data_IF_183939571061
#
_entry.id   IF_183939571061
#
_cell.length_a   1.000
_cell.length_b   1.000
_cell.length_c   1.000
_cell.angle_alpha   90.00
_cell.angle_beta   90.00
_cell.angle_gamma   90.00
#
_symmetry.space_group_name_H-M   'P 1'
#
loop_
_entity.id
_entity.type
_entity.pdbx_description
1 polymer ?
#
# COMPACT_ATOMS: atom_id res chain seq x y z
N UNK A 1 -1.74 -34.36 -12.26
CA UNK A 1 -0.56 -34.84 -12.79
C UNK A 1 0.48 -34.66 -11.79
N UNK A 2 1.68 -35.21 -12.44
CA UNK A 2 3.00 -35.12 -11.05
C UNK A 2 3.17 -33.77 -10.92
N UNK A 3 2.50 -32.76 -11.60
CA UNK A 3 2.70 -31.20 -11.67
C UNK A 3 1.88 -30.85 -10.60
N UNK A 4 1.59 -31.40 -9.50
CA UNK A 4 0.44 -31.47 -8.31
C UNK A 4 -1.04 -30.57 -9.31
N UNK A 5 -0.83 -30.29 -10.44
CA UNK A 5 -2.32 -29.93 -11.14
C UNK A 5 -3.31 -30.73 -11.63
N UNK A 6 -3.74 -30.58 -12.12
CA UNK A 6 -5.46 -30.79 -12.70
C UNK A 6 -4.62 -30.86 -14.45
N UNK A 7 -4.35 -32.46 -14.78
CA UNK A 7 -3.71 -32.85 -15.88
C UNK A 7 -4.57 -31.82 -17.39
N UNK A 8 -5.56 -31.79 -17.46
CA UNK A 8 -5.97 -31.20 -18.61
C UNK A 8 -5.78 -29.14 -18.54
N UNK A 9 -5.39 -28.83 -16.92
CA UNK A 9 -4.48 -27.42 -17.16
C UNK A 9 -3.58 -27.23 -16.79
N UNK A 10 -2.35 -28.53 -16.78
CA UNK A 10 -1.52 -28.50 -16.96
C UNK A 10 -0.74 -28.00 -18.15
N UNK A 11 0.04 -26.89 -17.75
CA UNK A 11 1.12 -26.53 -19.23
C UNK A 11 2.28 -27.76 -19.30
N UNK A 12 2.75 -27.89 -18.41
CA UNK A 12 3.50 -29.25 -18.70
C UNK A 12 3.95 -30.47 -18.56
N UNK A 13 2.30 -30.64 -19.15
CA UNK A 13 1.89 -31.94 -19.45
C UNK A 13 0.97 -31.45 -20.72
N UNK A 14 1.22 -30.56 -21.59
CA UNK A 14 0.00 -30.13 -22.63
C UNK A 14 -0.99 -30.22 -22.10
N UNK A 15 -1.72 -29.97 -21.28
CA UNK A 15 -3.37 -29.68 -21.47
C UNK A 15 -4.24 -29.20 -22.02
N UNK A 16 -5.19 -30.40 -22.45
CA UNK A 16 -5.86 -29.66 -23.82
C UNK A 16 -6.79 -28.43 -23.65
N UNK A 17 -6.77 -27.43 -22.06
CA UNK A 17 -7.62 -26.48 -21.67
C UNK A 17 -5.90 -25.25 -21.76
N UNK A 18 -4.97 -25.49 -22.44
CA UNK A 18 -3.86 -24.46 -22.06
C UNK A 18 -3.61 -24.37 -23.95
N UNK A 19 -3.33 -23.18 -24.37
CA UNK A 19 -3.14 -22.60 -25.41
C UNK A 19 -1.33 -22.04 -25.66
N UNK A 20 -0.93 -22.57 -26.68
CA UNK A 20 0.08 -22.03 -27.07
C UNK A 20 1.31 -20.82 -26.36
N UNK A 21 0.26 -20.25 -25.76
CA UNK A 21 0.51 -18.36 -25.08
C UNK A 21 0.99 -19.45 -23.70
N UNK A 22 0.66 -20.04 -23.33
CA UNK A 22 0.38 -21.11 -22.27
C UNK A 22 -0.67 -20.92 -20.77
N UNK A 23 -1.77 -20.04 -21.46
CA UNK A 23 -2.85 -19.17 -21.23
C UNK A 23 -3.98 -20.16 -20.80
N UNK A 24 -4.94 -20.58 -20.10
CA UNK A 24 -5.85 -20.99 -20.08
C UNK A 24 -7.00 -20.97 -21.66
N UNK A 25 -7.67 -21.87 -22.45
CA UNK A 25 -7.55 -21.58 -23.62
C UNK A 25 -8.97 -20.30 -23.96
N UNK A 26 -9.95 -20.51 -22.80
CA UNK A 26 -11.10 -20.19 -22.90
C UNK A 26 -10.67 -18.35 -22.37
N UNK A 27 -10.04 -17.96 -21.58
CA UNK A 27 -9.72 -16.80 -21.18
C UNK A 27 -8.28 -16.24 -21.98
N UNK A 28 -7.94 -17.12 -22.83
CA UNK A 28 -6.60 -16.46 -23.71
C UNK A 28 -6.80 -15.25 -24.72
N UNK A 29 -6.95 -14.27 -24.81
CA UNK A 29 -7.16 -12.98 -25.66
C UNK A 29 -6.71 -13.60 -27.08
N UNK A 30 -5.88 -13.59 -27.06
CA UNK A 30 -4.74 -13.81 -28.38
C UNK A 30 -5.19 -14.99 -29.04
N UNK A 31 -5.81 -15.76 -28.37
CA UNK A 31 -6.88 -17.04 -28.98
C UNK A 31 -8.28 -16.56 -29.19
N UNK A 32 -8.62 -15.40 -28.49
CA UNK A 32 -10.18 -15.25 -29.39
C UNK A 32 -10.97 -15.84 -28.21
N UNK A 33 -10.81 -16.40 -26.96
CA UNK A 33 -10.75 -17.59 -25.81
C UNK A 33 -12.70 -17.20 -25.57
N UNK A 34 -13.43 -18.34 -25.43
CA UNK A 34 -14.91 -17.86 -25.59
C UNK A 34 -15.62 -16.91 -24.39
N UNK A 35 -14.61 -16.84 -23.38
CA UNK A 35 -14.70 -15.85 -22.05
C UNK A 35 -14.47 -14.69 -22.24
N UNK A 36 -13.87 -13.93 -23.37
CA UNK A 36 -13.39 -12.67 -23.88
C UNK A 36 -14.50 -12.32 -24.55
N UNK A 37 -14.91 -10.56 -24.28
CA UNK A 37 -15.75 -10.02 -24.97
C UNK A 37 -14.69 -9.45 -26.32
N UNK A 38 -15.73 -8.65 -27.23
CA UNK A 38 -15.13 -7.93 -27.95
C UNK A 38 -14.09 -6.94 -27.66
N UNK A 39 -14.51 -5.89 -26.64
CA UNK A 39 -13.46 -5.13 -25.74
C UNK A 39 -12.26 -5.54 -25.06
N UNK A 40 -11.75 -7.13 -25.26
CA UNK A 40 -10.87 -7.97 -24.65
C UNK A 40 -10.65 -8.00 -23.47
N UNK A 41 -11.59 -7.95 -22.70
CA UNK A 41 -12.14 -7.93 -21.02
C UNK A 41 -12.73 -9.38 -21.07
N UNK A 42 -12.58 -9.83 -19.39
CA UNK A 42 -13.43 -11.13 -19.51
C UNK A 42 -15.02 -10.55 -19.06
N UNK A 43 -15.80 -11.41 -20.29
CA UNK A 43 -17.19 -11.07 -20.30
C UNK A 43 -18.08 -11.15 -19.33
N UNK A 44 -17.88 -12.11 -18.44
CA UNK A 44 -18.66 -11.66 -16.97
C UNK A 44 -18.32 -10.65 -16.06
N UNK A 45 -16.94 -9.75 -16.25
CA UNK A 45 -16.05 -9.07 -15.72
C UNK A 45 -16.16 -7.50 -16.35
N UNK A 46 -16.74 -7.43 -17.90
CA UNK A 46 -17.36 -6.08 -18.78
C UNK A 46 -18.65 -5.75 -18.25
N UNK A 47 -18.24 -4.18 -18.00
CA UNK A 47 -19.41 -3.71 -17.76
C UNK A 47 -19.72 -3.21 -18.91
N UNK A 48 -19.40 -2.44 -20.00
CA UNK A 48 -19.78 -2.55 -21.64
C UNK A 48 -20.63 -3.59 -21.85
N UNK A 49 -20.25 -5.02 -21.47
CA UNK A 49 -21.49 -6.10 -22.19
C UNK A 49 -22.10 -6.55 -21.09
N UNK A 50 -22.43 -6.09 -19.68
CA UNK A 50 -23.05 -6.18 -19.01
C UNK A 50 -23.06 -7.12 -18.05
N UNK A 51 -21.47 -7.63 -17.90
CA UNK A 51 -20.82 -8.47 -17.46
C UNK A 51 -21.75 -9.13 -15.93
N UNK A 52 -22.45 -10.05 -15.29
CA UNK A 52 -22.90 -10.52 -14.31
C UNK A 52 -22.20 -10.44 -13.26
N UNK A 53 -21.05 -10.25 -13.13
CA UNK A 53 -19.83 -10.01 -12.22
C UNK A 53 -19.61 -8.23 -11.56
N UNK A 54 -20.50 -7.61 -12.84
CA UNK A 54 -20.72 -5.79 -12.18
C UNK A 54 -21.95 -5.64 -11.73
N UNK A 55 -22.33 -5.08 -10.92
CA UNK A 55 -23.49 -4.19 -10.18
C UNK A 55 -23.82 -2.92 -11.30
N UNK A 56 -25.16 -2.55 -11.11
CA UNK A 56 -25.31 -0.95 -11.80
C UNK A 56 -24.31 -0.12 -11.58
N UNK A 57 -23.90 0.03 -10.21
CA UNK A 57 -22.40 1.07 -9.79
C UNK A 57 -21.71 0.64 -10.59
N UNK A 58 -21.14 -0.23 -10.86
CA UNK A 58 -20.12 -0.26 -12.08
C UNK A 58 -18.79 -1.23 -11.57
N UNK A 59 -19.00 -1.57 -9.99
CA UNK A 59 -18.46 -1.96 -9.66
C UNK A 59 -18.45 -3.50 -9.27
N UNK A 60 -17.26 -4.25 -8.89
CA UNK A 60 -17.66 -6.16 -9.33
C UNK A 60 -19.11 -6.23 -7.71
N UNK A 61 -19.92 -6.93 -8.03
CA UNK A 61 -21.14 -7.01 -7.21
C UNK A 61 -21.00 -7.18 -5.83
N UNK A 62 -20.22 -8.57 -5.73
CA UNK A 62 -19.73 -8.88 -4.66
C UNK A 62 -18.94 -8.22 -3.74
N UNK A 63 -18.24 -7.06 -4.25
CA UNK A 63 -17.32 -6.26 -3.27
C UNK A 63 -18.29 -4.84 -3.42
N UNK A 64 -19.38 -4.85 -3.91
CA UNK A 64 -20.38 -3.74 -3.66
C UNK A 64 -20.87 -3.53 -2.27
N UNK A 65 -20.79 -2.38 -1.86
CA UNK A 65 -21.13 -2.06 -0.43
C UNK A 65 -23.23 -1.57 -0.71
N UNK A 66 -23.01 -0.93 -1.55
CA UNK A 66 -24.64 -0.76 -1.83
C UNK A 66 -25.26 -1.64 -2.20
N UNK A 67 -25.25 -2.95 -3.00
CA UNK A 67 -25.76 -3.53 -3.45
C UNK A 67 -25.48 -5.32 -2.40
N UNK A 68 -25.10 -5.21 -1.07
CA UNK A 68 -24.69 -5.91 -0.36
C UNK A 68 -23.80 -7.03 -0.43
N UNK A 69 -23.16 -6.69 -1.73
CA UNK A 69 -22.36 -7.56 -1.87
C UNK A 69 -21.51 -8.62 -0.73
N UNK A 70 -21.54 -10.14 -1.32
CA UNK A 70 -20.98 -11.21 -0.41
C UNK A 70 -19.86 -10.78 0.56
N UNK A 71 -18.81 -10.42 -0.01
CA UNK A 71 -17.73 -10.03 0.55
C UNK A 71 -17.72 -8.66 1.74
N UNK A 72 -18.86 -8.01 1.81
CA UNK A 72 -19.15 -7.08 2.55
C UNK A 72 -19.61 -7.71 3.62
N UNK A 73 -18.71 -7.39 4.90
CA UNK A 73 -19.36 -7.30 6.70
C UNK A 73 -20.73 -6.52 7.28
N UNK A 74 -21.24 -6.79 7.92
CA UNK A 74 -22.54 -6.11 8.68
C UNK A 74 -21.91 -4.85 8.95
N UNK A 75 -20.61 -4.72 9.20
CA UNK A 75 -19.76 -3.24 9.47
C UNK A 75 -19.29 -2.95 8.42
N UNK A 76 -19.54 -2.93 7.21
CA UNK A 76 -19.42 -1.72 5.85
C UNK A 76 -18.10 -1.98 5.34
N UNK A 77 -17.60 -3.18 6.06
CA UNK A 77 -16.08 -3.44 5.60
C UNK A 77 -16.01 -4.89 4.70
N UNK A 78 -14.91 -5.25 4.28
CA UNK A 78 -14.65 -6.25 3.30
C UNK A 78 -14.35 -7.67 4.30
N UNK A 79 -15.21 -8.51 4.36
CA UNK A 79 -15.01 -9.51 5.50
C UNK A 79 -13.88 -10.02 5.63
N UNK A 80 -12.64 -10.15 4.67
CA UNK A 80 -11.62 -10.23 4.62
C UNK A 80 -10.74 -9.62 5.28
N UNK A 81 -11.22 -8.37 5.45
CA UNK A 81 -10.13 -7.42 6.48
C UNK A 81 -10.60 -6.85 7.59
N UNK A 82 -12.05 -7.26 8.03
CA UNK A 82 -12.81 -6.62 8.85
C UNK A 82 -12.43 -7.76 10.44
N UNK A 83 -11.57 -6.63 11.25
CA UNK A 83 -11.53 -7.13 12.37
C UNK A 83 -12.23 -8.06 13.39
N UNK A 84 -13.45 -7.73 13.45
CA UNK A 84 -14.42 -8.54 14.55
C UNK A 84 -15.07 -9.31 13.65
N UNK A 85 -14.73 -9.50 12.38
CA UNK A 85 -15.18 -10.80 11.63
C UNK A 85 -14.26 -11.92 11.53
N UNK A 86 -13.41 -11.43 12.24
CA UNK A 86 -12.10 -12.52 11.95
C UNK A 86 -11.74 -12.82 10.84
N UNK A 87 -11.47 -11.63 9.82
CA UNK A 87 -11.57 -11.64 8.39
C UNK A 87 -10.03 -12.33 8.07
N UNK A 88 -9.74 -13.10 7.21
CA UNK A 88 -8.26 -13.59 7.01
C UNK A 88 -7.23 -13.03 6.54
N UNK A 89 -7.39 -11.93 6.14
CA UNK A 89 -6.28 -10.97 6.01
C UNK A 89 -5.87 -10.22 7.55
N UNK A 90 -6.23 -10.44 8.65
CA UNK A 90 -6.11 -10.10 9.40
C UNK A 90 -5.15 -10.84 10.17
N UNK A 91 -4.05 -10.27 11.37
CA UNK A 91 -3.21 -11.46 12.08
C UNK A 91 -4.29 -10.83 13.78
N UNK A 92 -3.55 -12.29 14.43
CA UNK A 92 -3.92 -12.12 16.32
C UNK A 92 -3.88 -10.36 16.43
N UNK A 93 -2.58 -9.64 16.55
CA UNK A 93 -3.08 -8.36 16.77
C UNK A 93 -3.44 -7.54 16.47
N UNK A 94 -4.92 -8.14 15.37
CA UNK A 94 -5.46 -6.99 14.76
C UNK A 94 -4.92 -6.40 13.81
N UNK A 95 -3.89 -6.66 13.34
CA UNK A 95 -3.28 -5.67 11.75
C UNK A 95 -3.46 -6.60 10.76
N UNK A 96 -3.35 -5.72 9.67
CA UNK A 96 -3.32 -6.28 8.65
C UNK A 96 -2.55 -7.59 7.91
N UNK A 97 -2.16 -8.78 7.86
CA UNK A 97 -1.53 -9.72 7.67
C UNK A 97 -0.15 -9.71 7.19
N UNK A 98 -0.54 -9.07 5.93
CA UNK A 98 1.05 -8.69 5.58
C UNK A 98 1.63 -7.64 6.17
N UNK A 99 1.42 -7.04 7.03
CA UNK A 99 2.00 -5.88 7.86
C UNK A 99 2.42 -6.69 8.90
N UNK A 100 1.79 -7.62 9.53
CA UNK A 100 2.20 -8.28 11.06
C UNK A 100 3.57 -8.88 10.44
N UNK A 101 3.56 -10.06 9.35
CA UNK A 101 4.95 -10.37 9.02
C UNK A 101 6.40 -9.08 8.84
N UNK A 102 6.02 -8.23 8.69
CA UNK A 102 7.35 -7.02 9.36
C UNK A 102 7.71 -6.57 10.47
N UNK A 103 6.68 -6.95 11.75
CA UNK A 103 7.25 -7.02 12.79
C UNK A 103 7.97 -7.87 13.48
N UNK A 104 9.14 -7.53 14.22
CA UNK A 104 10.20 -8.43 14.85
C UNK A 104 9.50 -8.62 16.43
N UNK A 105 10.10 -9.99 17.16
CA UNK A 105 9.83 -10.03 18.47
C UNK A 105 10.22 -8.57 19.38
N UNK A 106 10.87 -7.73 19.06
CA UNK A 106 11.40 -6.38 19.52
C UNK A 106 10.17 -5.28 19.13
N UNK A 107 9.10 -5.82 18.91
CA UNK A 107 7.64 -4.66 18.63
C UNK A 107 8.41 -4.06 17.63
N UNK A 108 9.27 -3.74 17.03
CA UNK A 108 9.64 -2.73 15.71
C UNK A 108 9.53 -3.28 14.63
N UNK A 109 9.37 -2.93 13.59
CA UNK A 109 9.33 -3.31 12.15
C UNK A 109 10.11 -4.07 11.93
N UNK A 110 11.11 -5.14 11.47
CA UNK A 110 12.03 -6.02 10.84
C UNK A 110 12.92 -4.60 9.93
N UNK A 111 12.20 -4.17 8.89
CA UNK A 111 13.96 -3.15 8.27
C UNK A 111 13.82 -2.37 9.18
N UNK A 112 13.24 -1.91 10.31
CA UNK A 112 14.13 -0.45 11.05
C UNK A 112 14.28 -1.52 12.47
N UNK A 113 14.43 -2.87 12.97
CA UNK A 113 15.23 -2.99 13.90
C UNK A 113 16.05 -3.24 14.08
N UNK A 114 16.96 -2.71 14.76
CA UNK A 114 18.86 -2.66 14.67
C UNK A 114 18.90 -4.10 15.19
N UNK A 115 18.77 -5.15 16.24
CA UNK A 115 18.77 -6.10 17.11
C UNK A 115 18.36 -7.39 15.96
N UNK A 116 17.14 -7.08 15.16
CA UNK A 116 17.02 -7.93 13.57
C UNK A 116 18.03 -7.48 12.45
N UNK A 117 19.06 -6.84 13.06
CA UNK A 117 19.90 -6.60 11.27
C UNK A 117 19.18 -5.87 10.09
N UNK A 118 17.90 -4.93 10.58
CA UNK A 118 17.25 -4.59 9.47
C UNK A 118 17.59 -3.63 8.36
N UNK A 119 17.68 -3.65 7.49
CA UNK A 119 17.67 -3.34 6.27
C UNK A 119 18.16 -1.18 6.23
N UNK A 120 17.16 -1.03 6.88
CA UNK A 120 16.78 0.31 7.15
C UNK A 120 18.14 0.97 7.89
N UNK A 121 18.69 0.09 9.00
CA UNK A 121 19.44 0.96 9.96
C UNK A 121 20.95 0.63 9.26
N UNK A 122 21.62 1.49 9.47
CA UNK A 122 23.47 1.49 8.83
C UNK A 122 24.62 0.50 10.17
N UNK A 123 25.59 0.63 9.91
CA UNK A 123 26.47 0.17 10.99
C UNK A 123 26.48 1.06 12.16
N UNK A 124 26.33 2.31 11.81
CA UNK A 124 26.08 3.18 13.22
C UNK A 124 25.03 3.65 13.78
N UNK A 125 23.93 2.58 13.57
CA UNK A 125 22.96 1.86 14.55
C UNK A 125 22.09 3.26 14.15
N UNK A 126 21.85 4.47 13.46
CA UNK A 126 20.89 5.19 12.91
C UNK A 126 20.58 4.22 11.59
N UNK A 127 19.37 5.05 11.64
CA UNK A 127 18.16 5.39 10.38
C UNK A 127 19.61 5.63 9.16
N UNK A 128 19.61 4.65 7.75
CA UNK A 128 20.85 4.69 6.86
C UNK A 128 20.69 6.39 5.91
N UNK A 129 18.72 6.51 5.42
CA UNK A 129 18.54 7.91 4.82
C UNK A 129 19.09 8.61 5.67
N UNK A 130 19.09 8.39 7.09
CA UNK A 130 19.48 9.88 7.71
C UNK A 130 20.73 9.55 8.31
N UNK A 131 21.68 8.68 8.37
CA UNK A 131 23.22 8.62 8.99
C UNK A 131 23.95 9.91 7.68
N UNK A 132 24.66 10.85 8.59
CA UNK A 132 25.43 11.79 7.71
C UNK A 132 27.02 10.45 7.69
N UNK A 133 27.39 9.90 8.53
CA UNK A 133 28.54 8.90 8.04
C UNK A 133 28.67 8.01 6.76
N UNK A 134 27.11 7.68 6.13
CA UNK A 134 26.75 6.72 5.67
C UNK A 134 26.45 7.64 3.90
N UNK A 135 26.46 9.10 4.34
CA UNK A 135 25.82 9.45 3.06
C UNK A 135 24.40 9.65 2.79
N UNK A 136 23.49 9.62 4.14
CA UNK A 136 21.87 9.05 3.87
C UNK A 136 21.31 10.09 2.74
N UNK A 137 19.92 9.44 2.37
CA UNK A 137 19.47 10.32 1.01
C UNK A 137 18.79 11.63 1.80
N UNK A 138 18.64 11.63 3.26
CA UNK A 138 18.19 12.93 3.86
C UNK A 138 18.97 13.95 4.52
N UNK A 139 20.25 13.57 3.96
CA UNK A 139 21.08 14.53 4.33
C UNK A 139 21.81 14.65 3.31
N UNK A 140 22.19 16.57 3.28
CA UNK A 140 22.48 17.66 2.03
C UNK A 140 24.13 17.69 2.08
N UNK A 141 24.82 18.08 1.01
CA UNK A 141 25.94 17.99 0.80
C UNK A 141 26.54 18.97 2.46
N UNK A 142 25.31 20.19 2.59
CA UNK A 142 26.15 20.61 3.90
C UNK A 142 25.65 20.06 5.24
N UNK A 143 25.71 18.68 5.07
CA UNK A 143 25.44 17.75 6.01
C UNK A 143 24.28 17.95 7.03
N UNK A 144 23.29 18.29 6.91
CA UNK A 144 22.15 19.34 7.28
C UNK A 144 20.71 18.21 6.82
N UNK A 145 19.87 17.83 7.75
CA UNK A 145 18.74 17.07 7.07
C UNK A 145 18.35 18.03 5.79
N UNK A 146 17.82 17.65 4.17
CA UNK A 146 17.69 17.93 3.16
C UNK A 146 16.13 18.81 4.14
N UNK A 147 15.43 18.44 3.77
CA UNK A 147 13.98 19.24 4.19
C UNK A 147 13.93 20.68 5.18
N UNK A 148 15.11 20.70 5.68
CA UNK A 148 15.46 21.63 6.95
C UNK A 148 16.74 22.16 6.44
N UNK A 149 17.00 22.02 5.71
CA UNK A 149 18.32 22.89 4.97
C UNK A 149 17.74 24.55 4.17
N UNK A 150 18.12 25.40 4.45
CA UNK A 150 17.70 26.80 4.08
C UNK A 150 18.57 26.68 2.43
N UNK A 151 19.81 26.76 2.12
CA UNK A 151 20.47 26.51 1.46
C UNK A 151 19.95 25.85 0.02
N UNK A 152 19.47 24.57 0.48
CA UNK A 152 18.83 23.25 -0.59
C UNK A 152 17.23 23.89 -1.06
N UNK A 153 17.02 24.70 -0.04
CA UNK A 153 15.66 25.24 -0.09
C UNK A 153 14.67 24.14 -0.01
N UNK A 154 15.10 23.44 1.72
CA UNK A 154 14.03 22.77 1.50
C UNK A 154 12.77 22.17 2.08
N UNK A 155 11.97 21.56 2.09
CA UNK A 155 10.53 21.42 2.12
C UNK A 155 10.12 21.81 3.36
N UNK A 156 10.47 22.01 3.90
CA UNK A 156 10.36 22.33 5.70
C UNK A 156 10.37 24.03 5.70
N UNK A 157 11.01 24.97 4.75
CA UNK A 157 11.32 26.26 4.88
C UNK A 157 10.44 26.68 4.06
N UNK A 158 9.95 27.74 4.44
CA UNK A 158 8.74 28.80 3.47
C UNK A 158 9.83 29.72 3.27
N UNK A 159 9.27 30.88 2.14
CA UNK A 159 9.16 31.66 1.36
C UNK A 159 10.39 32.96 2.39
N UNK A 160 9.76 32.71 3.49
CA UNK A 160 10.25 33.75 4.78
C UNK A 160 11.00 33.22 4.84
N UNK A 161 11.90 31.98 4.51
CA UNK A 161 13.60 31.19 5.50
C UNK A 161 13.01 30.62 6.53
N UNK A 162 12.05 30.64 7.42
CA UNK A 162 11.71 30.29 8.36
C UNK A 162 11.22 28.89 8.03
N UNK A 163 11.33 27.89 9.23
CA UNK A 163 11.01 26.42 9.29
C UNK A 163 9.31 26.86 9.46
N UNK A 164 8.49 26.45 8.12
CA UNK A 164 6.56 26.44 7.75
C UNK A 164 6.55 26.00 9.54
N UNK A 165 6.71 25.28 9.81
CA UNK A 165 5.70 25.20 11.50
C UNK A 165 5.73 26.14 12.22
N UNK A 166 6.85 26.87 12.38
CA UNK A 166 7.08 27.56 13.22
C UNK A 166 6.79 29.17 12.77
N UNK A 167 6.57 29.39 11.40
CA UNK A 167 6.31 30.97 10.75
C UNK A 167 4.81 31.45 10.95
N UNK A 168 5.20 32.30 11.92
CA UNK A 168 3.47 33.08 12.25
C UNK A 168 2.85 33.99 10.70
N UNK A 169 3.53 34.04 9.97
CA UNK A 169 3.13 34.78 8.38
C UNK A 169 3.14 33.44 7.44
N UNK A 170 3.27 32.52 7.75
CA UNK A 170 2.71 31.43 6.76
C UNK A 170 1.27 30.17 7.80
N UNK A 171 1.00 30.60 9.18
CA UNK A 171 0.24 30.01 10.01
C UNK A 171 0.59 28.89 10.35
N UNK A 172 2.15 28.94 10.75
CA UNK A 172 2.41 27.60 10.84
C UNK A 172 2.45 26.27 12.44
N UNK A 173 1.77 25.02 11.90
CA UNK A 173 0.91 24.27 13.07
C UNK A 173 1.69 24.46 14.19
N UNK A 174 3.14 25.00 14.53
CA UNK A 174 3.47 24.97 16.10
C UNK A 174 3.26 26.48 16.70
N UNK A 175 2.22 27.12 15.71
CA UNK A 175 1.73 28.58 16.22
C UNK A 175 0.39 28.30 16.66
N UNK A 176 -0.08 29.02 17.72
CA UNK A 176 -1.56 28.95 18.38
C UNK A 176 -2.14 30.17 18.04
N UNK A 177 -3.41 30.40 18.20
CA UNK A 177 -4.05 31.78 17.60
C UNK A 177 -3.99 32.67 18.04
N UNK A 178 -3.28 32.99 19.74
CA UNK A 178 -2.52 33.55 19.74
C UNK A 178 -1.24 34.03 20.05
N UNK A 179 -0.46 33.70 18.56
CA UNK A 179 0.33 34.02 17.61
C UNK A 179 1.60 33.59 18.47
N UNK A 180 2.01 32.77 19.44
CA UNK A 180 2.86 31.78 20.21
C UNK A 180 2.76 30.84 19.82
N UNK A 181 4.26 30.08 19.51
CA UNK A 181 4.36 28.69 19.89
C UNK A 181 3.89 27.87 21.34
N UNK A 182 2.75 27.50 20.44
CA UNK A 182 2.32 26.32 21.11
C UNK A 182 2.38 25.47 22.64
N UNK A 183 3.75 25.40 22.15
CA UNK A 183 4.85 24.42 23.53
C UNK A 183 5.00 25.35 24.32
N UNK A 184 4.87 26.78 24.07
CA UNK A 184 5.45 27.84 24.78
C UNK A 184 4.16 28.59 25.41
N UNK A 185 2.53 28.30 25.12
CA UNK A 185 1.44 29.04 25.03
C UNK A 185 1.30 28.65 26.53
N UNK A 186 0.96 28.83 27.33
CA UNK A 186 0.61 28.89 28.76
C UNK A 186 -1.21 28.85 28.76
N UNK A 187 -1.89 29.64 27.63
CA UNK A 187 -3.11 29.23 27.43
C UNK A 187 -3.39 27.97 26.39
N UNK A 188 -2.71 27.46 26.00
CA UNK A 188 -3.11 26.33 25.10
C UNK A 188 -2.52 24.71 25.39
#
# INVERSE_FOLDING_TARGET
>A
CEHGRQRSRCKECGGSSICEHGRVQSRCKECGGSSICEHGRVRSQCKECGGSSICEHGRVRSRCKECGGSSICEHGRRRSQCKECGGSSICEQGRQRSRCKDICEHGRRRSRCKECGGSSICEHGRQRSQCKECGGSSICEHGRVRSRCKECGGSSICEHGRQRSQCKECGGSSICEHGRQRSQCKEC
#
